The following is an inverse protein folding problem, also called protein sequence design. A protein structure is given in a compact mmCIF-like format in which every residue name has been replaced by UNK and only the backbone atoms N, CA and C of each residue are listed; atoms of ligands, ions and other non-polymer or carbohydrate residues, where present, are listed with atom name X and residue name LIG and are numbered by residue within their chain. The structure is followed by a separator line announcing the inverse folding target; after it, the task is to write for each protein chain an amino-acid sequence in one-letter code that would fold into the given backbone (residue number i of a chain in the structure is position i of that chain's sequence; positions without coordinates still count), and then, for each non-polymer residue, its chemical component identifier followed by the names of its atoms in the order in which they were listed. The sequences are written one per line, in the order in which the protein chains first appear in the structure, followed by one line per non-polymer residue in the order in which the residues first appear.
data_IF_462178359439
#
_entry.id   IF_462178359439
#
_cell.length_a   1.000
_cell.length_b   1.000
_cell.length_c   1.000
_cell.angle_alpha   90.00
_cell.angle_beta   90.00
_cell.angle_gamma   90.00
#
_symmetry.space_group_name_H-M   'P 1'
#
loop_
_entity.id
_entity.type
_entity.pdbx_description
1 polymer ?
#
# COMPACT_ATOMS: atom_id res chain seq x y z
N UNK A 1 -7.66 -1.25 29.34
CA UNK A 1 -6.16 -0.97 30.55
C UNK A 1 -5.95 0.45 30.22
N UNK A 2 -6.78 1.24 31.16
CA UNK A 2 -6.26 2.82 31.06
C UNK A 2 -5.32 2.85 32.26
N UNK A 3 -4.25 3.45 32.06
CA UNK A 3 -2.77 3.85 32.47
C UNK A 3 -3.62 5.34 33.05
N UNK A 4 -3.75 5.16 34.27
CA UNK A 4 -3.81 6.34 34.74
C UNK A 4 -2.28 7.16 35.74
N UNK A 5 -1.98 8.33 34.70
CA UNK A 5 -1.12 8.98 34.79
C UNK A 5 -0.40 9.59 36.05
N UNK A 6 -1.59 9.90 37.27
CA UNK A 6 -1.75 10.41 38.56
C UNK A 6 -1.23 9.44 39.61
N UNK A 7 -0.85 8.26 39.48
CA UNK A 7 -0.19 7.19 40.27
C UNK A 7 1.44 7.16 39.99
N UNK A 8 2.16 7.63 39.44
CA UNK A 8 3.51 8.01 38.87
C UNK A 8 3.68 9.05 39.94
N UNK A 9 3.20 10.46 40.29
CA UNK A 9 3.85 11.35 40.50
C UNK A 9 3.27 11.07 41.86
N UNK A 10 2.70 10.56 42.32
CA UNK A 10 2.75 10.71 44.02
C UNK A 10 3.30 9.43 44.91
N UNK A 11 3.97 8.84 44.73
CA UNK A 11 5.74 8.26 44.66
C UNK A 11 6.78 9.17 44.74
N UNK A 12 7.32 10.20 44.36
CA UNK A 12 8.12 10.62 43.84
C UNK A 12 8.58 11.95 44.97
N UNK A 13 7.76 12.59 45.62
CA UNK A 13 7.74 13.44 46.51
C UNK A 13 7.56 14.63 46.10
N UNK A 14 7.96 15.22 44.62
CA UNK A 14 7.99 16.08 44.64
C UNK A 14 6.73 17.14 44.96
N UNK A 15 6.16 18.14 46.12
CA UNK A 15 5.30 19.19 46.02
C UNK A 15 5.25 20.09 45.40
N UNK A 16 6.54 20.73 44.60
CA UNK A 16 6.52 22.03 44.32
C UNK A 16 6.44 22.16 42.75
N UNK A 17 6.20 20.92 42.21
CA UNK A 17 5.51 21.42 40.50
C UNK A 17 3.74 21.27 40.35
N UNK A 18 3.39 21.25 41.10
CA UNK A 18 1.75 20.93 41.32
C UNK A 18 1.32 22.08 40.44
N UNK A 19 1.57 23.50 40.68
CA UNK A 19 0.65 24.54 40.51
C UNK A 19 0.82 24.99 39.27
N UNK A 20 2.03 24.85 38.65
CA UNK A 20 2.44 24.91 37.06
C UNK A 20 1.91 24.11 35.96
N UNK A 21 2.05 22.74 36.46
CA UNK A 21 1.41 21.63 35.70
C UNK A 21 -0.33 22.19 35.84
N UNK A 22 -0.51 22.21 36.40
CA UNK A 22 -2.18 22.43 36.47
C UNK A 22 -3.06 23.48 35.53
N UNK A 23 -2.13 24.60 35.29
CA UNK A 23 -2.38 25.58 33.68
C UNK A 23 -2.46 24.86 32.87
N UNK A 24 -1.44 23.88 32.39
CA UNK A 24 -1.27 23.57 31.15
C UNK A 24 -2.27 22.70 30.89
N UNK A 25 -3.20 21.77 31.67
CA UNK A 25 -4.02 20.50 31.48
C UNK A 25 -5.36 21.32 32.04
N UNK A 26 -6.26 22.15 31.13
CA UNK A 26 -7.42 22.46 31.35
C UNK A 26 -8.53 20.93 31.58
N UNK A 27 -8.83 20.88 32.13
CA UNK A 27 -9.34 19.26 31.20
C UNK A 27 -10.50 19.87 30.41
N UNK A 28 -10.73 19.15 29.36
CA UNK A 28 -11.66 19.43 28.03
C UNK A 28 -12.87 19.27 29.01
N UNK A 29 -14.02 20.41 29.06
CA UNK A 29 -15.14 20.77 29.50
C UNK A 29 -15.81 20.28 28.32
N UNK A 30 -16.34 19.23 28.47
CA UNK A 30 -16.84 18.22 27.79
C UNK A 30 -18.74 19.05 27.54
N UNK A 31 -18.84 20.07 27.96
CA UNK A 31 -20.31 21.05 28.78
C UNK A 31 -20.02 22.31 27.44
N UNK A 32 -18.29 22.83 27.19
CA UNK A 32 -17.97 24.43 26.59
C UNK A 32 -18.96 23.40 25.35
N UNK A 33 -19.48 24.86 24.70
CA UNK A 33 -20.07 25.10 23.31
C UNK A 33 -18.64 24.96 22.65
N UNK A 34 -18.78 24.12 21.57
CA UNK A 34 -17.64 24.28 20.88
C UNK A 34 -17.76 26.02 20.02
N UNK A 35 -16.47 26.89 19.90
CA UNK A 35 -16.75 27.61 19.22
C UNK A 35 -17.78 27.98 18.12
N UNK A 36 -18.15 28.81 18.47
CA UNK A 36 -19.02 29.13 17.01
C UNK A 36 -18.20 29.23 15.24
N UNK A 37 -17.06 30.13 15.91
CA UNK A 37 -16.34 30.27 14.95
C UNK A 37 -15.02 29.78 14.99
N UNK A 38 -14.65 28.44 13.92
CA UNK A 38 -14.02 27.86 13.59
C UNK A 38 -12.90 28.71 12.42
N UNK A 39 -11.70 29.41 13.17
CA UNK A 39 -11.14 29.99 12.66
C UNK A 39 -10.34 29.65 10.94
N UNK A 40 -10.15 29.84 9.98
CA UNK A 40 -9.68 29.15 9.00
C UNK A 40 -8.04 28.96 9.12
N UNK A 41 -7.41 29.75 10.05
CA UNK A 41 -5.94 30.00 10.53
C UNK A 41 -5.28 28.41 10.86
N UNK A 42 -5.63 27.67 11.17
CA UNK A 42 -4.99 26.68 11.46
C UNK A 42 -5.49 25.27 10.94
N UNK A 43 -5.73 25.19 9.58
CA UNK A 43 -5.23 24.18 8.84
C UNK A 43 -4.76 22.94 8.81
N UNK A 44 -3.55 23.14 9.16
CA UNK A 44 -2.50 22.11 9.84
C UNK A 44 -2.81 21.75 10.78
N UNK A 45 -4.19 22.22 11.50
CA UNK A 45 -4.01 21.55 12.74
C UNK A 45 -5.58 20.41 12.59
N UNK A 46 -5.81 20.57 11.40
CA UNK A 46 -7.19 19.94 10.81
C UNK A 46 -7.45 18.03 11.48
N UNK A 47 -8.35 17.39 11.78
CA UNK A 47 -8.18 15.96 11.86
C UNK A 47 -7.35 15.33 10.98
N UNK A 48 -7.00 15.65 9.62
CA UNK A 48 -6.86 15.22 8.74
C UNK A 48 -5.15 14.81 8.54
N UNK A 49 -4.86 16.06 9.31
CA UNK A 49 -3.35 16.12 9.40
C UNK A 49 -2.94 15.42 10.37
N UNK A 50 -3.64 14.92 11.16
CA UNK A 50 -2.83 14.55 12.35
C UNK A 50 -2.14 12.89 12.47
N UNK A 51 -2.59 12.13 11.06
CA UNK A 51 -1.65 10.97 11.09
C UNK A 51 -1.47 10.52 9.72
N UNK A 52 -0.50 10.02 9.53
CA UNK A 52 -0.33 10.12 7.81
C UNK A 52 -1.43 8.97 6.95
N UNK A 53 -2.01 7.75 7.94
CA UNK A 53 -2.59 7.04 7.21
C UNK A 53 -4.42 7.99 6.43
N UNK A 54 -4.67 9.16 7.21
CA UNK A 54 -6.12 10.15 6.89
C UNK A 54 -5.83 10.51 5.69
N UNK A 55 -4.84 11.11 5.19
CA UNK A 55 -5.19 11.85 3.73
C UNK A 55 -4.51 11.00 2.85
N UNK A 56 -3.38 9.85 2.95
CA UNK A 56 -3.08 8.97 2.23
C UNK A 56 -3.92 8.18 1.77
N UNK A 57 -4.56 7.63 2.13
CA UNK A 57 -5.94 6.62 2.29
C UNK A 57 -6.95 7.25 1.70
N UNK A 58 -7.32 8.43 1.73
CA UNK A 58 -8.45 9.14 1.10
C UNK A 58 -8.31 9.17 -0.32
N UNK A 59 -6.78 10.00 -0.51
CA UNK A 59 -6.37 10.51 -1.22
C UNK A 59 -5.99 9.49 -2.78
N UNK A 60 -5.44 8.24 -2.26
CA UNK A 60 -5.05 7.01 -2.73
C UNK A 60 -6.04 6.23 -3.23
N UNK A 61 -7.84 6.23 -2.35
CA UNK A 61 -9.08 5.36 -3.03
C UNK A 61 -9.11 6.43 -4.07
N UNK A 62 -9.17 8.01 -3.81
CA UNK A 62 -9.86 8.50 -4.51
C UNK A 62 -8.66 8.22 -6.17
N UNK A 63 -7.75 7.86 -6.33
CA UNK A 63 -6.62 7.92 -7.12
C UNK A 63 -7.37 6.59 -7.88
N UNK A 64 -7.05 5.17 -7.28
CA UNK A 64 -7.70 4.15 -7.53
C UNK A 64 -8.87 3.97 -7.91
N UNK A 65 -10.09 4.66 -7.52
CA UNK A 65 -11.17 5.29 -8.73
C UNK A 65 -11.27 5.79 -9.81
N UNK A 66 -10.64 7.17 -9.89
CA UNK A 66 -10.28 8.02 -10.78
C UNK A 66 -9.25 7.28 -12.09
N UNK A 67 -8.08 6.59 -11.93
CA UNK A 67 -7.23 5.91 -12.72
C UNK A 67 -8.04 4.59 -13.19
N UNK A 68 -8.58 4.40 -12.89
CA UNK A 68 -9.12 3.01 -13.44
C UNK A 68 -10.28 3.65 -14.64
N UNK A 69 -10.96 4.69 -13.52
CA UNK A 69 -12.74 5.37 -14.21
C UNK A 69 -11.39 5.37 -15.68
N UNK A 70 -10.68 6.11 -15.52
CA UNK A 70 -9.98 7.05 -16.61
C UNK A 70 -9.76 6.17 -17.60
N UNK A 71 -8.66 4.82 -16.94
CA UNK A 71 -8.42 4.19 -18.04
C UNK A 71 -9.11 2.99 -18.60
N UNK A 72 -11.29 3.12 -18.03
CA UNK A 72 -12.09 2.45 -18.56
C UNK A 72 -12.23 2.83 -19.83
N UNK A 73 -12.46 4.21 -19.42
CA UNK A 73 -12.82 5.51 -20.80
C UNK A 73 -11.99 4.81 -22.12
N UNK A 74 -10.90 5.30 -21.91
CA UNK A 74 -9.96 4.84 -22.84
C UNK A 74 -9.93 3.45 -23.55
N UNK A 75 -10.04 2.48 -22.90
CA UNK A 75 -10.05 1.05 -22.90
C UNK A 75 -11.68 0.93 -24.18
N UNK A 76 -12.34 1.49 -23.87
CA UNK A 76 -13.71 1.44 -24.63
C UNK A 76 -14.22 2.47 -25.68
N UNK A 77 -13.02 3.35 -25.59
CA UNK A 77 -13.30 4.39 -27.14
C UNK A 77 -13.70 5.63 -26.48
N UNK A 78 -14.07 6.00 -25.39
CA UNK A 78 -15.26 7.36 -24.90
C UNK A 78 -14.26 8.12 -25.25
N UNK A 79 -12.60 7.72 -24.23
CA UNK A 79 -11.92 9.12 -23.95
C UNK A 79 -10.72 8.96 -24.75
N UNK A 80 -9.87 10.42 -25.40
CA UNK A 80 -9.04 9.94 -25.62
C UNK A 80 -7.79 10.01 -25.06
N UNK A 81 -6.45 9.98 -25.17
CA UNK A 81 -5.61 9.71 -24.87
C UNK A 81 -4.18 10.31 -25.60
N UNK A 82 -3.74 11.66 -24.99
CA UNK A 82 -2.69 12.09 -25.65
C UNK A 82 -1.82 13.08 -25.07
N UNK A 83 -1.24 12.48 -23.63
CA UNK A 83 0.05 13.02 -23.31
C UNK A 83 1.21 12.23 -23.45
N UNK A 84 2.14 12.97 -22.82
CA UNK A 84 3.75 12.07 -23.39
C UNK A 84 3.99 10.97 -22.93
N UNK A 85 3.38 10.39 -21.78
CA UNK A 85 3.49 8.97 -21.57
C UNK A 85 2.14 7.78 -22.18
N UNK A 86 2.40 7.36 -22.44
CA UNK A 86 1.06 6.29 -23.12
C UNK A 86 0.42 5.54 -22.07
N UNK A 87 -0.93 5.61 -22.21
CA UNK A 87 -1.93 5.37 -21.01
C UNK A 87 -1.08 4.18 -20.45
N UNK A 88 -1.28 3.26 -21.09
CA UNK A 88 -0.86 1.91 -20.23
C UNK A 88 0.43 1.67 -19.32
N UNK A 89 1.29 2.92 -19.65
CA UNK A 89 2.81 3.21 -19.21
C UNK A 89 2.15 4.67 -17.74
N UNK A 90 1.03 5.52 -17.98
CA UNK A 90 0.17 6.11 -17.08
C UNK A 90 -0.19 5.17 -15.89
N UNK A 91 -1.25 4.32 -16.71
CA UNK A 91 -2.26 3.65 -15.73
C UNK A 91 -1.29 2.52 -14.66
N UNK A 92 0.01 1.62 -15.21
CA UNK A 92 0.70 0.62 -14.51
C UNK A 92 1.47 2.29 -13.47
N UNK A 93 1.99 3.30 -13.63
CA UNK A 93 3.16 4.32 -12.55
C UNK A 93 1.87 4.46 -11.42
N UNK A 94 0.52 5.28 -12.09
CA UNK A 94 -0.27 5.75 -10.71
C UNK A 94 -0.89 4.02 -10.27
N UNK A 95 -1.34 3.04 -10.93
CA UNK A 95 -1.57 1.94 -9.77
C UNK A 95 -0.45 1.71 -8.80
N UNK A 96 0.72 1.33 -9.61
CA UNK A 96 1.91 1.02 -8.59
C UNK A 96 2.72 2.55 -7.50
N UNK A 97 2.66 3.30 -8.23
CA UNK A 97 3.74 3.77 -7.29
C UNK A 97 2.49 5.35 -6.63
N UNK A 98 1.64 5.81 -7.36
CA UNK A 98 0.98 6.30 -7.26
C UNK A 98 -0.18 5.94 -5.98
N UNK A 99 -1.10 4.82 -6.16
CA UNK A 99 -1.81 4.31 -5.22
C UNK A 99 -1.05 3.24 -4.19
N UNK A 100 -0.66 2.09 -4.78
CA UNK A 100 -0.11 1.03 -3.88
C UNK A 100 0.94 2.07 -2.83
N UNK A 101 2.04 2.65 -3.38
CA UNK A 101 3.01 3.52 -2.55
C UNK A 101 2.49 4.15 -1.63
N UNK A 102 1.65 5.36 -1.74
CA UNK A 102 0.69 6.20 -0.61
C UNK A 102 0.56 5.37 -0.15
N UNK A 103 -0.33 4.79 -0.05
CA UNK A 103 -0.73 3.19 1.11
C UNK A 103 0.02 2.86 1.93
N UNK A 104 1.29 2.63 1.65
CA UNK A 104 2.28 1.91 1.95
C UNK A 104 3.11 3.24 2.74
N UNK A 105 3.11 4.14 2.39
CA UNK A 105 3.88 5.52 2.88
C UNK A 105 2.74 5.83 3.85
N UNK A 106 1.82 5.88 4.07
CA UNK A 106 0.42 6.32 5.03
C UNK A 106 0.82 5.24 6.25
N UNK A 107 0.58 3.99 5.57
CA UNK A 107 0.31 2.61 6.85
C UNK A 107 1.54 2.88 7.47
N UNK A 108 3.09 2.86 6.85
CA UNK A 108 4.49 2.19 7.39
C UNK A 108 4.29 4.01 8.66
N UNK A 109 3.94 5.46 8.17
CA UNK A 109 4.27 6.15 8.89
C UNK A 109 3.63 6.40 10.20
N UNK A 110 2.03 5.69 9.85
CA UNK A 110 1.22 5.51 11.48
C UNK A 110 1.65 4.51 11.95
N UNK A 111 2.14 3.25 10.91
CA UNK A 111 2.45 2.16 11.39
C UNK A 111 3.98 2.26 12.73
N UNK A 112 4.83 2.85 12.11
CA UNK A 112 6.26 3.11 12.77
C UNK A 112 6.08 4.07 14.20
N UNK A 113 4.98 4.86 14.19
CA UNK A 113 4.51 5.84 15.34
C UNK A 113 4.24 4.66 16.84
N UNK A 114 3.43 3.77 16.58
CA UNK A 114 3.08 2.89 17.35
C UNK A 114 3.94 1.68 17.58
N UNK A 115 4.72 1.19 16.68
CA UNK A 115 6.46 0.13 16.88
C UNK A 115 7.25 1.30 17.32
N UNK A 116 7.49 2.33 17.29
CA UNK A 116 9.19 3.30 17.89
C UNK A 116 8.52 4.07 19.00
N UNK A 117 7.01 4.72 19.82
CA UNK A 117 6.88 5.40 20.45
C UNK A 117 7.28 6.68 19.62
N UNK A 118 8.12 6.79 18.83
CA UNK A 118 8.52 8.30 18.37
C UNK A 118 7.22 8.84 17.54
N UNK A 119 6.58 10.09 17.50
CA UNK A 119 5.66 10.70 16.66
C UNK A 119 5.97 10.66 15.57
N UNK A 120 5.07 10.33 14.44
CA UNK A 120 5.16 10.63 13.21
C UNK A 120 5.00 12.06 12.69
N UNK A 121 5.36 12.35 11.48
CA UNK A 121 4.98 13.54 10.39
C UNK A 121 3.30 14.10 10.59
N UNK A 122 3.24 15.24 11.23
CA UNK A 122 1.57 15.44 11.27
C UNK A 122 1.71 17.13 10.96
N UNK A 123 0.85 17.76 10.88
CA UNK A 123 0.46 19.13 10.41
C UNK A 123 1.19 19.83 9.24
N UNK A 124 1.68 20.30 9.07
CA UNK A 124 1.92 21.20 8.02
C UNK A 124 3.48 20.45 7.26
N UNK A 125 3.90 19.84 7.81
CA UNK A 125 5.19 18.76 7.47
C UNK A 125 4.08 18.06 6.55
N UNK A 126 3.14 16.81 7.30
CA UNK A 126 2.41 15.94 6.17
C UNK A 126 1.44 16.59 5.21
N UNK A 127 1.06 17.96 5.14
CA UNK A 127 0.23 18.50 4.50
C UNK A 127 1.14 18.47 3.42
N UNK A 128 2.60 18.97 3.38
CA UNK A 128 3.66 19.68 2.41
C UNK A 128 4.00 18.23 1.62
N UNK A 129 4.43 17.15 2.41
CA UNK A 129 4.54 15.86 1.90
C UNK A 129 3.15 15.24 0.82
N UNK A 130 1.85 15.65 1.21
CA UNK A 130 0.73 15.30 1.09
C UNK A 130 0.43 15.93 -0.45
N UNK A 131 0.74 17.44 -0.68
CA UNK A 131 0.80 18.61 -1.86
C UNK A 131 1.55 18.11 -2.51
N UNK A 132 3.20 17.73 -1.98
CA UNK A 132 3.88 16.90 -3.28
C UNK A 132 3.69 15.96 -3.92
N UNK A 133 2.74 15.10 -3.04
CA UNK A 133 2.17 14.11 -3.66
C UNK A 133 1.05 14.68 -5.11
N UNK A 134 0.05 15.45 -4.06
CA UNK A 134 -1.16 15.86 -5.27
C UNK A 134 -0.12 16.50 -6.44
N UNK A 135 0.61 17.22 -6.36
CA UNK A 135 1.38 18.03 -7.53
C UNK A 135 2.35 17.13 -8.34
N UNK A 136 3.13 16.16 -8.11
CA UNK A 136 3.15 15.04 -8.86
C UNK A 136 2.82 14.42 -9.85
N UNK A 137 0.95 13.98 -9.46
CA UNK A 137 0.09 13.56 -10.53
C UNK A 137 -0.08 14.91 -11.07
N UNK A 138 -0.86 16.07 -10.72
CA UNK A 138 -0.75 17.21 -11.49
C UNK A 138 0.00 17.15 -12.80
N UNK A 139 1.02 17.04 -12.73
CA UNK A 139 2.89 17.19 -13.47
C UNK A 139 2.10 16.72 -15.12
N UNK A 140 1.68 15.34 -15.24
CA UNK A 140 1.24 14.75 -16.17
C UNK A 140 0.64 15.90 -16.81
N UNK A 141 -0.17 16.90 -16.70
CA UNK A 141 -0.97 17.99 -17.64
C UNK A 141 -0.52 19.11 -18.00
N UNK A 142 0.79 19.51 -17.21
CA UNK A 142 1.05 20.56 -17.06
C UNK A 142 2.48 20.35 -18.67
N UNK A 143 2.31 21.42 -19.59
CA UNK A 143 3.12 21.48 -20.73
C UNK A 143 3.89 22.64 -20.46
N UNK A 144 5.18 22.45 -20.41
CA UNK A 144 6.20 23.74 -20.58
C UNK A 144 6.30 24.21 -22.15
N UNK A 145 6.51 25.33 -22.37
CA UNK A 145 6.55 26.06 -23.81
C UNK A 145 8.57 25.60 -23.66
N UNK A 146 8.63 25.51 -25.13
CA UNK A 146 10.21 25.22 -25.33
C UNK A 146 11.40 24.46 -24.52
N UNK A 147 10.41 23.56 -23.89
CA UNK A 147 11.37 22.26 -23.04
C UNK A 147 10.38 20.76 -22.90
N UNK A 148 11.19 20.23 -23.95
CA UNK A 148 10.33 18.42 -24.44
C UNK A 148 10.94 18.04 -23.39
N UNK A 149 9.43 17.27 -22.91
CA UNK A 149 9.22 16.51 -21.88
C UNK A 149 9.00 16.54 -20.53
N UNK A 150 8.50 18.65 -20.52
CA UNK A 150 8.49 18.69 -19.00
C UNK A 150 7.64 18.69 -17.81
N UNK A 151 6.77 18.40 -18.48
CA UNK A 151 5.61 17.31 -17.58
C UNK A 151 6.65 16.07 -16.64
N UNK A 152 7.48 15.18 -17.74
CA UNK A 152 7.94 13.98 -16.95
C UNK A 152 9.10 14.17 -16.10
N UNK A 153 10.04 15.17 -16.42
CA UNK A 153 10.98 15.89 -15.77
C UNK A 153 10.47 16.81 -14.32
N UNK A 154 9.05 16.95 -14.84
CA UNK A 154 8.06 17.65 -13.30
C UNK A 154 7.90 16.64 -11.71
N UNK A 155 6.81 15.80 -12.77
CA UNK A 155 6.76 14.15 -12.32
C UNK A 155 8.11 13.58 -11.90
N UNK A 156 8.92 13.39 -12.52
CA UNK A 156 10.43 13.11 -11.47
C UNK A 156 10.95 13.66 -10.45
N UNK A 157 11.19 15.18 -10.80
CA UNK A 157 11.53 15.65 -9.53
C UNK A 157 10.40 15.39 -8.47
N UNK A 158 8.91 15.85 -8.56
CA UNK A 158 8.61 15.80 -7.44
C UNK A 158 7.40 14.03 -6.68
N UNK A 159 8.31 13.80 -7.40
CA UNK A 159 8.00 12.14 -7.40
C UNK A 159 9.32 11.70 -6.51
N UNK A 160 10.57 11.93 -6.72
CA UNK A 160 11.41 12.22 -6.09
C UNK A 160 11.57 12.47 -4.80
N UNK A 161 10.92 13.81 -4.89
CA UNK A 161 11.34 14.72 -2.99
C UNK A 161 9.75 14.20 -2.31
N UNK A 162 8.62 13.56 -2.47
CA UNK A 162 7.83 13.02 -2.08
C UNK A 162 8.25 11.21 -1.71
N UNK A 163 9.23 10.86 -2.23
CA UNK A 163 9.98 9.25 -1.72
C UNK A 163 10.68 9.62 -0.90
N UNK A 164 11.61 10.31 -0.88
CA UNK A 164 12.93 10.84 -0.19
C UNK A 164 12.46 11.37 1.47
N UNK A 165 11.26 12.69 0.86
CA UNK A 165 10.20 12.66 2.03
C UNK A 165 9.58 11.76 3.16
N UNK A 166 9.24 10.91 2.82
CA UNK A 166 8.56 9.70 3.47
C UNK A 166 9.76 8.95 3.86
N UNK A 167 10.99 8.47 3.07
CA UNK A 167 11.88 7.30 3.24
C UNK A 167 12.44 8.41 4.96
N UNK A 168 13.07 9.22 4.83
CA UNK A 168 13.29 10.79 5.92
C UNK A 168 12.63 10.45 6.63
N UNK A 169 11.07 10.55 6.74
CA UNK A 169 10.08 10.68 8.10
C UNK A 169 10.40 8.93 8.42
N UNK A 170 10.31 8.35 7.54
CA UNK A 170 10.88 6.88 8.50
C UNK A 170 11.36 6.74 8.86
N UNK A 171 12.40 7.10 7.96
CA UNK A 171 14.01 6.61 8.84
C UNK A 171 14.64 7.16 10.32
N UNK A 172 14.01 8.70 10.52
CA UNK A 172 14.36 9.00 11.21
C UNK A 172 13.34 8.67 12.68
N UNK A 173 12.32 7.73 12.54
CA UNK A 173 11.69 7.34 13.41
C UNK A 173 12.20 6.02 13.88
N UNK A 174 12.74 5.47 13.24
CA UNK A 174 13.53 3.88 13.44
C UNK A 174 14.26 4.12 14.04
N UNK A 175 15.32 4.95 13.31
CA UNK A 175 16.96 5.35 13.75
C UNK A 175 16.53 5.53 15.12
N UNK A 176 15.96 6.75 15.69
CA UNK A 176 15.92 7.18 16.90
C UNK A 176 15.66 6.82 17.84
N UNK A 177 14.19 5.42 17.90
CA UNK A 177 13.80 4.28 18.34
C UNK A 177 15.05 2.57 18.36
N UNK A 178 16.14 2.86 17.46
CA UNK A 178 16.96 1.62 17.27
C UNK A 178 16.30 0.41 16.62
N UNK A 179 14.76 0.57 16.08
CA UNK A 179 13.89 -0.26 15.87
C UNK A 179 14.55 -1.63 14.86
N UNK A 180 15.83 -2.15 15.24
CA UNK A 180 15.91 -3.09 14.32
C UNK A 180 14.99 -4.10 13.67
N UNK A 181 13.84 -4.39 14.36
CA UNK A 181 12.87 -5.64 13.57
C UNK A 181 12.03 -4.43 12.50
N UNK A 182 12.42 -3.46 11.99
CA UNK A 182 11.51 -2.54 11.34
C UNK A 182 12.28 -1.92 10.51
N UNK A 183 13.69 -1.81 10.57
CA UNK A 183 15.09 -1.58 9.22
C UNK A 183 14.39 -2.22 7.91
N UNK A 184 13.86 -3.43 7.77
CA UNK A 184 14.05 -4.13 6.38
C UNK A 184 12.55 -3.25 5.75
N UNK A 185 11.74 -2.24 6.40
CA UNK A 185 11.21 -1.61 5.45
C UNK A 185 11.46 -0.52 4.41
N UNK A 186 13.03 -0.04 5.23
CA UNK A 186 13.56 1.20 4.58
C UNK A 186 14.22 0.36 3.43
N UNK A 187 15.35 -0.31 3.29
CA UNK A 187 15.79 -1.16 1.87
C UNK A 187 14.30 -1.25 0.83
N UNK A 188 13.14 -1.89 1.23
CA UNK A 188 12.22 -1.74 0.41
C UNK A 188 11.66 -0.80 -0.38
N UNK A 189 11.73 0.42 0.63
CA UNK A 189 10.58 1.91 0.26
C UNK A 189 11.69 2.41 -0.62
N UNK A 190 13.48 2.43 -0.30
CA UNK A 190 14.20 2.71 -1.40
C UNK A 190 13.92 2.10 -2.51
N UNK A 191 14.31 0.86 -2.73
CA UNK A 191 13.57 -0.23 -3.92
C UNK A 191 12.59 0.85 -4.61
N UNK A 192 11.77 0.84 -4.15
CA UNK A 192 10.04 1.70 -4.74
C UNK A 192 10.88 2.55 -5.20
N UNK A 193 10.90 3.56 -4.52
CA UNK A 193 11.59 5.28 -5.13
C UNK A 193 12.71 4.73 -6.25
N UNK A 194 13.89 3.86 -6.30
CA UNK A 194 14.46 4.38 -7.08
C UNK A 194 14.29 3.28 -8.25
N UNK A 195 13.50 1.91 -8.16
CA UNK A 195 12.57 1.22 -9.35
C UNK A 195 11.30 2.55 -10.47
N UNK A 196 10.82 3.41 -9.59
CA UNK A 196 10.45 4.27 -9.68
C UNK A 196 11.25 5.51 -10.53
N UNK A 197 11.98 5.97 -9.88
CA UNK A 197 12.76 6.87 -11.10
C UNK A 197 13.65 5.78 -12.05
N UNK A 198 13.78 5.53 -12.66
CA UNK A 198 14.61 4.54 -13.57
C UNK A 198 13.37 4.07 -14.47
N UNK A 199 12.09 3.89 -13.79
CA UNK A 199 10.79 4.04 -14.73
C UNK A 199 10.65 5.36 -15.54
N UNK A 200 10.57 6.06 -14.68
CA UNK A 200 10.01 7.98 -15.71
C UNK A 200 11.07 8.16 -15.92
N UNK A 201 12.51 7.65 -15.75
CA UNK A 201 13.59 8.30 -16.91
C UNK A 201 13.68 7.39 -18.42
N UNK A 202 13.14 5.87 -18.23
CA UNK A 202 13.02 4.93 -19.14
C UNK A 202 11.63 5.38 -20.09
N UNK A 203 10.86 5.83 -19.47
CA UNK A 203 9.90 6.60 -20.09
C UNK A 203 10.20 8.05 -21.32
N UNK A 204 10.82 8.39 -20.77
CA UNK A 204 11.67 10.00 -20.94
C UNK A 204 12.33 9.34 -21.91
N UNK A 205 13.06 8.57 -22.04
CA UNK A 205 14.31 7.78 -23.21
C UNK A 205 13.09 7.06 -24.18
N UNK A 206 11.90 7.14 -24.39
CA UNK A 206 11.02 6.25 -25.09
C UNK A 206 11.27 4.66 -24.83
N UNK A 207 12.28 4.09 -24.09
CA UNK A 207 12.45 2.66 -24.32
C UNK A 207 11.20 2.12 -23.12
N UNK A 208 9.82 2.08 -23.79
CA UNK A 208 8.71 1.31 -22.89
C UNK A 208 8.77 0.10 -22.45
N UNK A 209 9.56 -0.73 -23.47
CA UNK A 209 9.85 -2.40 -22.46
C UNK A 209 10.42 -2.55 -21.64
N UNK A 210 11.40 -1.37 -21.14
CA UNK A 210 12.21 -1.74 -20.06
C UNK A 210 11.37 -1.14 -19.23
N UNK A 211 11.04 -0.10 -19.56
CA UNK A 211 9.75 0.70 -18.27
C UNK A 211 8.64 -0.77 -17.74
N UNK A 212 8.12 -1.06 -18.84
CA UNK A 212 7.21 -2.60 -17.91
C UNK A 212 8.04 -3.45 -17.26
N UNK A 213 9.37 -3.60 -18.05
CA UNK A 213 9.87 -4.76 -16.63
C UNK A 213 10.24 -4.14 -15.12
N UNK A 214 10.43 -2.95 -15.47
CA UNK A 214 10.97 -2.14 -13.90
C UNK A 214 9.66 -2.24 -13.36
N UNK A 215 8.40 -1.54 -13.63
CA UNK A 215 7.42 -1.49 -13.02
C UNK A 215 6.54 -3.09 -12.80
N UNK A 216 6.86 -3.70 -13.84
CA UNK A 216 6.93 -5.25 -13.05
C UNK A 216 7.25 -5.34 -11.67
N UNK A 217 8.91 -5.26 -11.76
CA UNK A 217 10.02 -5.67 -10.85
C UNK A 217 9.23 -5.01 -9.14
N UNK A 218 8.71 -3.53 -9.49
CA UNK A 218 7.95 -2.89 -8.71
C UNK A 218 6.86 -3.79 -7.97
N UNK A 219 5.95 -4.38 -8.61
CA UNK A 219 5.06 -4.82 -8.30
C UNK A 219 5.48 -6.16 -7.51
N UNK A 220 6.31 -7.09 -7.86
CA UNK A 220 7.16 -7.87 -6.83
C UNK A 220 8.06 -7.50 -5.78
N UNK A 221 8.65 -6.37 -5.77
CA UNK A 221 8.84 -5.38 -4.32
C UNK A 221 7.80 -5.55 -3.37
N UNK A 222 6.77 -4.50 -4.17
CA UNK A 222 5.22 -4.70 -3.18
C UNK A 222 4.91 -5.81 -2.71
N UNK A 223 4.57 -7.00 -3.23
CA UNK A 223 4.60 -8.25 -3.43
C UNK A 223 5.42 -8.59 -1.92
N UNK A 224 6.48 -8.41 -2.04
CA UNK A 224 7.50 -9.20 -1.21
C UNK A 224 7.01 -7.52 0.53
N UNK A 225 6.76 -6.42 -0.06
CA UNK A 225 6.31 -5.81 1.21
C UNK A 225 5.11 -6.28 1.93
N UNK A 226 3.90 -6.41 1.29
CA UNK A 226 2.96 -7.03 1.40
C UNK A 226 2.82 -8.62 2.12
N UNK A 227 3.79 -9.73 1.42
CA UNK A 227 4.27 -10.67 2.28
C UNK A 227 4.99 -10.42 3.30
N UNK A 228 5.77 -9.78 4.13
CA UNK A 228 6.29 -9.42 5.38
C UNK A 228 4.96 -8.72 6.10
N UNK A 229 4.89 -7.49 5.87
CA UNK A 229 3.29 -6.75 6.83
C UNK A 229 2.45 -7.79 6.97
N UNK A 230 1.94 -9.02 5.87
CA UNK A 230 1.26 -9.64 6.38
C UNK A 230 1.67 -11.09 7.49
N UNK A 231 2.85 -11.69 7.13
CA UNK A 231 3.45 -11.97 8.24
C UNK A 231 3.59 -11.78 9.43
N UNK A 232 3.09 -10.58 10.07
CA UNK A 232 3.15 -9.75 10.96
C UNK A 232 1.62 -9.42 11.75
N UNK A 233 1.32 -9.34 11.02
CA UNK A 233 -0.28 -8.71 11.06
C UNK A 233 -1.55 -9.87 11.04
N UNK A 234 -1.43 -10.84 10.07
CA UNK A 234 -2.17 -11.72 10.11
C UNK A 234 -2.53 -12.68 11.12
N UNK A 235 -1.36 -13.65 11.67
CA UNK A 235 -1.44 -13.99 12.81
C UNK A 235 -1.90 -13.46 13.93
N UNK A 236 -1.30 -12.27 13.84
CA UNK A 236 -1.94 -11.19 15.01
C UNK A 236 -3.31 -11.15 15.30
N UNK A 237 -4.03 -9.83 14.19
CA UNK A 237 -5.49 -9.89 13.64
C UNK A 237 -6.40 -11.44 13.95
N UNK A 238 -5.94 -12.51 13.27
CA UNK A 238 -6.48 -13.65 13.69
C UNK A 238 -6.64 -13.86 14.69
N UNK A 239 -5.39 -13.92 15.97
CA UNK A 239 -5.74 -14.54 17.11
C UNK A 239 -6.55 -13.79 17.94
N UNK A 240 -6.85 -12.56 17.89
CA UNK A 240 -7.11 -11.42 18.03
C UNK A 240 -8.80 -11.31 17.88
N UNK A 241 -8.84 -11.45 16.89
CA UNK A 241 -10.48 -11.35 15.82
C UNK A 241 -11.25 -12.83 16.07
N UNK A 242 -10.51 -13.75 16.38
CA UNK A 242 -11.43 -14.76 17.00
C UNK A 242 -11.20 -15.43 18.60
N UNK A 243 -10.43 -14.56 19.11
CA UNK A 243 -10.45 -14.63 20.49
C UNK A 243 -9.80 -15.95 21.10
N UNK A 244 -8.49 -16.25 19.95
CA UNK A 244 -7.51 -17.22 20.49
C UNK A 244 -6.71 -16.95 21.31
N UNK A 245 -6.09 -18.20 22.23
CA UNK A 245 -5.15 -17.92 23.40
C UNK A 245 -3.91 -17.66 22.73
N UNK A 246 -3.48 -18.13 21.65
CA UNK A 246 -2.20 -17.89 21.20
C UNK A 246 -2.46 -17.71 19.75
N UNK A 247 -0.74 -16.59 19.56
CA UNK A 247 -0.64 -16.51 18.04
C UNK A 247 0.14 -18.19 17.08
N UNK A 248 -0.37 -18.05 16.08
CA UNK A 248 0.21 -19.37 15.27
C UNK A 248 1.60 -18.64 14.31
N UNK A 249 2.93 -18.17 15.36
CA UNK A 249 3.80 -17.78 14.56
C UNK A 249 4.71 -18.81 13.86
N UNK A 250 5.40 -18.42 12.71
CA UNK A 250 6.32 -18.76 11.50
C UNK A 250 7.47 -18.25 11.10
N UNK A 251 8.38 -18.39 12.47
CA UNK A 251 9.59 -17.54 11.86
C UNK A 251 10.99 -17.88 11.30
N UNK A 252 10.71 -19.06 11.39
CA UNK A 252 11.33 -19.51 10.51
C UNK A 252 11.11 -19.95 8.96
N UNK A 253 9.83 -19.90 8.46
CA UNK A 253 9.20 -19.62 7.48
C UNK A 253 9.36 -18.40 7.36
N UNK A 254 9.05 -17.27 7.71
CA UNK A 254 8.82 -15.69 7.27
C UNK A 254 10.75 -15.22 7.08
N UNK A 255 11.24 -15.66 7.76
CA UNK A 255 12.98 -15.43 6.87
C UNK A 255 13.31 -16.34 6.16
N UNK A 256 12.49 -17.60 5.38
CA UNK A 256 13.04 -18.37 3.73
C UNK A 256 12.76 -17.68 3.08
N UNK A 257 11.07 -16.94 3.37
CA UNK A 257 9.82 -16.61 2.74
C UNK A 257 10.72 -14.88 1.92
N UNK A 258 11.42 -14.05 3.01
CA UNK A 258 12.24 -12.80 2.95
C UNK A 258 12.80 -12.85 1.76
N UNK A 259 13.86 -13.84 2.07
CA UNK A 259 15.33 -14.07 1.63
C UNK A 259 15.40 -14.83 0.16
N UNK A 260 13.83 -15.64 0.09
CA UNK A 260 13.82 -16.21 -1.57
C UNK A 260 12.67 -16.06 -2.34
N UNK A 261 12.08 -14.64 -1.33
CA UNK A 261 11.21 -13.16 -2.00
C UNK A 261 12.49 -12.49 -2.54
N UNK A 262 13.54 -11.57 -1.88
CA UNK A 262 14.26 -11.11 -2.39
C UNK A 262 15.08 -12.09 -3.10
N UNK A 263 15.94 -12.71 -3.23
CA UNK A 263 16.45 -13.32 -4.71
C UNK A 263 15.34 -13.65 -5.81
N UNK A 264 14.42 -14.10 -5.79
CA UNK A 264 13.40 -14.34 -6.96
C UNK A 264 12.79 -13.01 -7.63
N UNK A 265 12.69 -11.66 -6.70
CA UNK A 265 12.53 -10.78 -7.23
C UNK A 265 14.39 -10.32 -7.98
N UNK A 266 15.00 -10.33 -7.40
CA UNK A 266 16.38 -10.09 -8.60
C UNK A 266 16.83 -10.64 -9.15
N UNK A 267 16.13 -11.81 -9.16
CA UNK A 267 16.68 -13.00 -10.49
C UNK A 267 15.27 -12.43 -11.78
N UNK A 268 14.32 -12.10 -11.56
CA UNK A 268 12.94 -11.44 -12.44
C UNK A 268 13.88 -10.27 -12.74
N UNK A 269 14.14 -9.20 -12.25
CA UNK A 269 15.07 -8.05 -12.94
C UNK A 269 16.05 -8.00 -13.32
N UNK A 270 17.26 -9.10 -13.07
CA UNK A 270 18.12 -9.28 -13.82
C UNK A 270 17.91 -9.89 -14.77
N UNK A 271 16.92 -11.21 -15.05
CA UNK A 271 16.59 -11.51 -16.28
C UNK A 271 15.71 -10.76 -17.33
N UNK A 272 15.44 -9.74 -17.28
CA UNK A 272 14.57 -8.90 -17.50
C UNK A 272 15.41 -7.57 -18.79
N UNK A 273 16.26 -7.59 -17.69
CA UNK A 273 17.33 -6.55 -18.08
C UNK A 273 18.71 -6.55 -18.56
N UNK A 274 18.97 -7.93 -17.94
CA UNK A 274 20.96 -8.29 -18.35
C UNK A 274 20.43 -9.67 -19.10
N UNK A 275 19.73 -10.32 -18.84
CA UNK A 275 20.12 -11.45 -19.14
C UNK A 275 18.72 -12.63 -20.08
N UNK A 276 17.90 -11.91 -20.79
CA UNK A 276 16.51 -12.63 -21.27
C UNK A 276 16.86 -14.09 -21.37
N UNK A 277 17.62 -14.85 -21.61
CA UNK A 277 17.69 -16.43 -21.66
C UNK A 277 17.36 -16.93 -20.82
N UNK A 278 17.26 -16.43 -18.91
CA UNK A 278 17.09 -17.23 -17.71
C UNK A 278 15.71 -16.47 -17.83
N UNK A 279 14.94 -17.90 -17.44
CA UNK A 279 13.18 -18.07 -16.67
C UNK A 279 13.46 -18.06 -15.54
N UNK A 280 12.68 -16.78 -15.21
CA UNK A 280 12.93 -16.61 -13.18
C UNK A 280 11.60 -17.13 -12.64
N UNK A 281 10.65 -17.77 -13.18
CA UNK A 281 9.40 -18.77 -13.38
C UNK A 281 9.43 -19.72 -11.88
N UNK A 282 10.47 -20.65 -12.22
CA UNK A 282 11.12 -21.50 -10.67
C UNK A 282 10.95 -20.74 -9.38
N UNK A 283 12.08 -19.53 -9.87
CA UNK A 283 12.08 -19.09 -8.19
C UNK A 283 10.78 -18.50 -7.59
N UNK A 284 10.08 -17.55 -8.54
CA UNK A 284 8.70 -16.87 -8.51
C UNK A 284 7.82 -18.48 -7.65
N UNK A 285 7.87 -19.85 -8.48
CA UNK A 285 7.18 -20.88 -8.27
C UNK A 285 7.50 -21.25 -6.95
N UNK A 286 8.67 -21.64 -6.25
CA UNK A 286 9.05 -21.78 -4.77
C UNK A 286 8.67 -20.73 -3.92
N UNK A 287 8.70 -19.47 -4.11
CA UNK A 287 8.11 -18.60 -3.31
C UNK A 287 6.64 -18.56 -3.45
N UNK A 288 5.55 -19.07 -3.98
CA UNK A 288 4.68 -19.13 -3.88
C UNK A 288 3.82 -20.56 -3.68
N UNK A 289 4.90 -21.75 -3.59
CA UNK A 289 4.69 -22.59 -2.62
C UNK A 289 5.14 -22.64 -1.37
N UNK A 290 5.80 -21.76 -0.74
CA UNK A 290 6.35 -20.98 0.42
C UNK A 290 5.06 -19.89 1.03
N UNK A 291 4.21 -19.07 0.29
CA UNK A 291 3.22 -18.65 0.84
C UNK A 291 2.19 -19.35 0.82
N UNK A 292 1.90 -20.43 -0.15
CA UNK A 292 0.56 -21.72 0.18
C UNK A 292 1.04 -22.29 2.03
N UNK A 293 2.16 -22.74 1.92
CA UNK A 293 2.21 -23.48 2.94
C UNK A 293 1.84 -22.56 4.66
N UNK A 294 2.59 -21.11 3.98
CA UNK A 294 2.33 -20.58 5.40
C UNK A 294 0.96 -20.07 5.50
N UNK A 295 0.02 -19.70 4.09
CA UNK A 295 -1.48 -19.76 4.49
C UNK A 295 -1.71 -20.56 5.21
N UNK A 296 -1.60 -22.31 4.92
CA UNK A 296 -2.61 -23.19 5.63
C UNK A 296 -1.90 -23.40 6.81
N UNK A 297 -0.85 -22.84 7.48
CA UNK A 297 -0.84 -22.93 8.81
C UNK A 297 -1.41 -21.80 9.34
N UNK A 298 -1.56 -20.85 8.98
CA UNK A 298 -2.65 -19.86 9.59
C UNK A 298 -3.97 -19.86 9.26
N UNK A 299 -4.68 -20.60 8.47
CA UNK A 299 -6.02 -20.83 7.90
C UNK A 299 -6.39 -21.32 9.45
N UNK A 300 -8.15 -21.06 9.44
CA UNK A 300 -9.11 -21.44 10.59
C UNK A 300 -10.27 -21.19 9.94
N UNK A 301 -10.67 -22.32 9.87
CA UNK A 301 -12.49 -22.04 9.24
C UNK A 301 -13.25 -21.14 9.49
N UNK A 302 -13.41 -20.64 11.02
CA UNK A 302 -13.81 -19.13 11.63
C UNK A 302 -13.45 -18.08 11.19
N UNK A 303 -12.79 -17.91 10.40
CA UNK A 303 -12.32 -16.63 9.62
C UNK A 303 -13.18 -16.24 8.65
N UNK A 304 -13.89 -17.17 8.39
CA UNK A 304 -14.70 -17.03 7.19
C UNK A 304 -16.34 -15.89 7.85
N UNK A 305 -16.33 -16.40 9.27
CA UNK A 305 -16.97 -15.58 9.82
C UNK A 305 -17.11 -14.43 10.11
N UNK A 306 -15.99 -13.69 10.03
CA UNK A 306 -15.15 -12.12 10.05
C UNK A 306 -15.14 -11.52 9.03
N UNK A 307 -15.77 -10.93 8.60
CA UNK A 307 -15.39 -9.84 7.65
C UNK A 307 -14.16 -10.01 7.02
N UNK A 308 -13.37 -9.16 8.34
CA UNK A 308 -12.11 -8.10 8.37
C UNK A 308 -10.99 -9.17 8.12
N UNK A 309 -11.26 -10.46 8.20
CA UNK A 309 -10.24 -11.52 8.94
C UNK A 309 -10.53 -12.30 7.00
N UNK A 310 -11.20 -12.50 6.79
CA UNK A 310 -11.63 -13.00 5.37
C UNK A 310 -11.07 -12.44 4.58
N UNK A 311 -11.04 -11.33 4.48
CA UNK A 311 -10.13 -10.39 3.22
C UNK A 311 -8.85 -10.38 3.67
N UNK A 312 -8.24 -10.35 4.26
CA UNK A 312 -6.87 -10.45 4.68
C UNK A 312 -6.25 -11.81 3.72
N UNK A 313 -7.42 -12.65 4.46
CA UNK A 313 -6.46 -14.30 3.95
C UNK A 313 -6.71 -15.16 2.95
N UNK A 314 -7.81 -14.07 1.93
CA UNK A 314 -8.25 -14.19 0.59
C UNK A 314 -7.19 -13.40 -0.49
N UNK A 315 -6.65 -12.18 0.38
CA UNK A 315 -5.33 -11.32 -0.41
C UNK A 315 -4.91 -12.18 0.03
N UNK A 316 -4.20 -12.61 1.23
CA UNK A 316 -2.70 -13.24 1.16
C UNK A 316 -2.72 -14.77 0.35
N UNK A 317 -3.84 -15.58 0.21
CA UNK A 317 -4.09 -16.63 -0.83
C UNK A 317 -3.55 -16.00 -1.95
N UNK A 318 -4.41 -15.16 -2.86
CA UNK A 318 -4.40 -14.76 -3.69
C UNK A 318 -2.62 -14.21 -4.28
N UNK A 319 -2.09 -13.90 -3.10
CA UNK A 319 -0.28 -13.64 -3.50
C UNK A 319 -0.05 -15.21 -3.71
N UNK A 320 -0.02 -16.29 -3.30
CA UNK A 320 0.10 -17.68 -3.62
C UNK A 320 -0.09 -17.65 -4.74
N UNK A 321 -1.06 -17.47 -5.37
CA UNK A 321 -2.29 -18.10 -6.57
C UNK A 321 -1.31 -17.31 -8.06
N UNK A 322 -1.11 -15.64 -7.15
CA UNK A 322 -0.74 -14.65 -8.52
C UNK A 322 0.74 -14.80 -8.89
N UNK A 323 1.58 -15.45 -7.86
CA UNK A 323 2.81 -15.49 -7.91
C UNK A 323 3.16 -17.22 -9.01
N UNK A 324 2.13 -17.72 -8.57
CA UNK A 324 1.82 -19.79 -8.97
C UNK A 324 1.65 -18.62 -10.86
N UNK A 325 0.76 -18.54 -10.57
CA UNK A 325 0.41 -17.78 -12.45
C UNK A 325 1.48 -17.21 -12.69
N UNK A 326 2.52 -16.44 -12.13
CA UNK A 326 3.29 -15.75 -12.56
C UNK A 326 4.49 -16.78 -13.12
N UNK A 327 4.58 -17.77 -12.41
CA UNK A 327 5.57 -18.94 -12.63
C UNK A 327 5.39 -19.64 -14.15
N UNK A 328 4.22 -19.48 -13.78
CA UNK A 328 3.59 -21.12 -15.11
C UNK A 328 3.43 -19.49 -16.23
N UNK A 329 3.09 -18.86 -16.72
CA UNK A 329 3.53 -17.36 -17.15
C UNK A 329 4.95 -17.90 -18.14
N UNK A 330 5.68 -18.60 -17.23
CA UNK A 330 6.88 -18.20 -18.40
C UNK A 330 7.26 -20.12 -18.80
N UNK A 331 6.20 -20.66 -18.93
CA UNK A 331 6.43 -22.09 -19.21
C UNK A 331 5.06 -22.49 -20.50
N UNK A 332 3.76 -21.91 -20.05
CA UNK A 332 2.92 -21.96 -20.68
C UNK A 332 2.57 -20.76 -21.83
N UNK A 333 2.24 -20.72 -23.07
CA UNK A 333 1.68 -19.71 -23.93
C UNK A 333 -0.07 -19.67 -23.29
N UNK A 334 -0.47 -20.02 -22.21
CA UNK A 334 -1.63 -19.95 -22.43
C UNK A 334 -2.18 -19.04 -21.21
N UNK A 335 -0.84 -18.97 -20.13
CA UNK A 335 -1.28 -18.08 -19.51
C UNK A 335 -0.64 -16.74 -19.60
N UNK A 336 -1.04 -15.20 -19.46
CA UNK A 336 -0.53 -14.44 -20.10
C UNK A 336 0.02 -13.70 -18.68
N UNK A 337 1.41 -13.48 -19.12
CA UNK A 337 2.18 -12.59 -17.68
C UNK A 337 1.31 -11.69 -17.29
N UNK A 338 0.88 -10.32 -17.98
CA UNK A 338 0.07 -9.54 -17.72
C UNK A 338 -1.16 -9.86 -16.79
N UNK A 339 -2.16 -11.05 -17.09
CA UNK A 339 -3.38 -11.62 -16.71
C UNK A 339 -2.65 -11.81 -15.44
N UNK A 340 -1.47 -12.72 -15.07
CA UNK A 340 -1.29 -13.38 -14.11
C UNK A 340 -0.93 -12.60 -13.15
N UNK A 341 -0.20 -11.51 -13.79
CA UNK A 341 0.34 -10.04 -12.42
C UNK A 341 -0.69 -9.21 -12.16
N UNK A 342 -1.93 -9.42 -12.82
CA UNK A 342 -3.72 -8.67 -12.32
C UNK A 342 -3.65 -9.52 -11.01
N UNK A 343 -3.34 -11.00 -10.87
CA UNK A 343 -4.03 -11.34 -9.61
C UNK A 343 -3.29 -11.33 -8.60
N UNK A 344 -1.94 -10.52 -8.66
CA UNK A 344 -1.73 -9.67 -7.74
C UNK A 344 -1.21 -8.32 -7.28
N UNK A 345 -1.72 -7.35 -8.34
CA UNK A 345 -2.21 -6.67 -8.13
C UNK A 345 -3.67 -6.02 -7.89
N UNK A 346 -4.49 -6.69 -7.96
CA UNK A 346 -6.19 -6.67 -7.69
C UNK A 346 -5.61 -7.68 -6.26
N UNK A 347 -5.36 -8.91 -6.49
CA UNK A 347 -5.96 -9.48 -5.21
C UNK A 347 -4.97 -9.69 -4.52
N UNK A 348 -3.67 -9.51 -4.44
CA UNK A 348 -3.16 -9.27 -3.12
C UNK A 348 -3.11 -7.90 -2.70
N UNK A 349 -2.29 -7.36 -3.71
CA UNK A 349 -1.99 -5.38 -3.39
C UNK A 349 -3.24 -4.82 -2.85
N UNK A 350 -4.53 -4.42 -3.99
CA UNK A 350 -5.43 -3.82 -3.49
C UNK A 350 -6.45 -4.29 -2.82
N UNK A 351 -6.80 -5.96 -2.51
CA UNK A 351 -7.50 -6.37 -1.60
C UNK A 351 -7.13 -6.48 -0.42
N UNK A 352 -5.43 -6.62 -0.03
CA UNK A 352 -4.97 -6.14 1.56
C UNK A 352 -5.46 -4.97 1.55
N UNK A 353 -4.81 -3.70 0.86
CA UNK A 353 -5.02 -2.40 0.86
C UNK A 353 -6.01 -1.99 1.23
N UNK A 354 -7.21 -2.52 0.69
CA UNK A 354 -8.83 -2.24 0.94
C UNK A 354 -8.98 -2.99 2.60
N UNK A 355 -8.31 -4.23 2.72
CA UNK A 355 -9.08 -4.54 4.19
C UNK A 355 -7.84 -3.89 5.16
N UNK A 356 -6.89 -3.51 5.09
CA UNK A 356 -6.07 -2.79 5.89
C UNK A 356 -6.50 -1.48 6.23
N UNK A 357 -7.22 -0.60 5.31
CA UNK A 357 -7.54 0.75 5.19
C UNK A 357 -9.13 0.55 6.18
N UNK A 358 -9.69 -0.17 5.53
CA UNK A 358 -10.93 -0.66 6.66
C UNK A 358 -10.55 -0.62 8.14
N UNK A 359 -9.13 -1.76 8.68
CA UNK A 359 -9.06 -1.52 9.93
C UNK A 359 -8.87 -1.09 10.54
N UNK A 360 -6.90 -0.54 9.93
CA UNK A 360 -6.43 0.81 10.42
C UNK A 360 -7.41 2.00 10.43
N UNK A 361 -8.20 2.50 9.89
CA UNK A 361 -9.15 3.91 9.79
C UNK A 361 -10.07 3.14 11.50
N UNK A 362 -10.73 2.33 11.17
CA UNK A 362 -11.36 2.24 12.31
C UNK A 362 -10.23 2.30 13.41
N UNK A 363 -9.59 1.22 13.85
CA UNK A 363 -8.41 1.21 14.65
C UNK A 363 -8.01 2.65 15.80
N UNK A 364 -7.25 3.55 14.48
CA UNK A 364 -6.71 4.54 15.04
C UNK A 364 -7.81 5.62 15.28
N UNK A 365 -9.05 5.71 14.86
CA UNK A 365 -9.87 5.90 15.29
C UNK A 365 -11.08 6.22 16.20
N UNK A 366 -10.51 4.91 17.06
CA UNK A 366 -10.91 4.39 18.34
C UNK A 366 -12.59 3.81 17.98
N UNK A 367 -13.04 3.63 16.64
CA UNK A 367 -14.30 3.21 16.05
C UNK A 367 -14.26 1.32 16.70
N UNK A 368 -15.50 0.93 17.42
CA UNK A 368 -14.93 -0.69 17.31
C UNK A 368 -14.95 -1.34 15.74
N UNK A 369 -13.98 -2.47 15.69
CA UNK A 369 -13.69 -3.22 14.66
C UNK A 369 -14.95 -3.67 13.92
N UNK A 370 -16.05 -3.25 13.70
CA UNK A 370 -17.37 -3.56 13.56
C UNK A 370 -17.46 -2.98 12.01
N UNK A 371 -17.41 -3.79 10.90
CA UNK A 371 -17.70 -3.26 9.60
C UNK A 371 -19.40 -3.51 9.08
N UNK A 372 -19.94 -2.71 8.68
CA UNK A 372 -20.96 -3.22 7.82
C UNK A 372 -21.33 -3.89 6.63
N UNK A 373 -21.97 -4.21 6.44
CA UNK A 373 -22.37 -5.12 5.00
C UNK A 373 -21.91 -5.47 3.83
N UNK A 374 -21.85 -3.20 3.99
CA UNK A 374 -21.38 -3.12 2.51
C UNK A 374 -20.27 -3.00 2.24
N UNK A 375 -19.07 -2.71 3.38
CA UNK A 375 -17.81 -3.37 3.13
C UNK A 375 -16.86 -4.53 2.74
N UNK A 376 -17.69 -5.30 2.94
CA UNK A 376 -17.45 -6.88 2.91
C UNK A 376 -18.23 -7.07 1.80
N UNK A 377 -19.55 -6.63 0.98
CA UNK A 377 -19.35 -6.98 -0.20
C UNK A 377 -18.32 -6.39 -1.47
N UNK A 378 -17.68 -4.71 -0.61
CA UNK A 378 -16.68 -4.50 -1.49
C UNK A 378 -14.99 -5.32 -1.44
N UNK A 379 -14.92 -5.87 -0.45
CA UNK A 379 -13.39 -6.97 -0.12
C UNK A 379 -14.36 -8.00 -1.15
N UNK A 380 -15.72 -8.79 -1.43
CA UNK A 380 -15.69 -9.47 -2.75
C UNK A 380 -15.60 -9.29 -4.06
N UNK A 381 -16.33 -8.21 -4.06
CA UNK A 381 -16.23 -7.11 -5.36
C UNK A 381 -14.26 -7.30 -6.00
N UNK A 382 -13.65 -6.75 -4.84
CA UNK A 382 -12.23 -7.14 -5.46
C UNK A 382 -11.90 -7.98 -5.71
N UNK A 383 -12.24 -9.18 -4.99
CA UNK A 383 -11.55 -10.22 -5.15
C UNK A 383 -12.26 -10.92 -6.48
N UNK A 384 -13.60 -11.02 -6.61
CA UNK A 384 -13.94 -11.08 -7.63
C UNK A 384 -13.70 -10.45 -9.31
N UNK A 385 -13.30 -9.41 -8.84
CA UNK A 385 -12.25 -8.45 -10.07
C UNK A 385 -11.37 -9.33 -10.28
N UNK A 386 -10.23 -9.72 -9.66
CA UNK A 386 -8.91 -9.99 -9.73
C UNK A 386 -9.35 -11.46 -10.45
N UNK A 387 -10.53 -12.43 -10.07
CA UNK A 387 -10.08 -13.71 -10.59
C UNK A 387 -10.87 -13.25 -12.27
N UNK A 388 -11.76 -12.24 -12.47
CA UNK A 388 -12.17 -11.65 -13.78
C UNK A 388 -11.18 -11.42 -14.66
N UNK A 389 -10.40 -10.69 -14.01
CA UNK A 389 -9.35 -10.23 -14.44
C UNK A 389 -8.21 -10.90 -15.28
N UNK A 390 -8.06 -12.17 -14.49
CA UNK A 390 -6.82 -13.16 -14.45
C UNK A 390 -7.10 -14.36 -14.96
N UNK A 391 -7.97 -14.69 -14.90
CA UNK A 391 -8.62 -16.19 -15.25
C UNK A 391 -9.54 -16.15 -16.27
N UNK A 392 -10.08 -14.87 -16.57
CA UNK A 392 -11.43 -15.27 -17.51
C UNK A 392 -10.98 -14.72 -18.88
N UNK A 393 -10.32 -13.79 -19.23
CA UNK A 393 -9.35 -13.44 -20.31
C UNK A 393 -9.62 -14.47 -21.57
N UNK A 394 -9.13 -15.50 -21.13
CA UNK A 394 -9.27 -17.11 -22.32
C UNK A 394 -10.69 -17.28 -22.56
N UNK A 395 -11.59 -17.56 -21.72
CA UNK A 395 -13.02 -18.08 -21.52
C UNK A 395 -14.26 -17.09 -22.10
N UNK A 396 -14.29 -15.69 -21.97
CA UNK A 396 -14.98 -14.31 -22.16
C UNK A 396 -14.27 -13.67 -23.07
N UNK A 397 -13.15 -14.03 -23.65
CA UNK A 397 -12.40 -12.77 -23.96
C UNK A 397 -11.74 -11.96 -23.24
N UNK A 398 -10.40 -10.43 -23.71
CA UNK A 398 -9.86 -10.15 -22.73
C UNK A 398 -10.50 -8.74 -22.51
N UNK A 399 -11.41 -7.80 -23.25
CA UNK A 399 -11.84 -6.76 -23.13
C UNK A 399 -13.25 -6.69 -22.05
N UNK A 400 -13.61 -7.98 -22.62
CA UNK A 400 -14.93 -8.43 -21.36
C UNK A 400 -14.52 -8.08 -20.13
N UNK A 401 -13.76 -9.37 -19.99
CA UNK A 401 -13.05 -9.53 -18.72
C UNK A 401 -12.38 -7.76 -17.78
N UNK A 402 -11.71 -7.44 -18.91
CA UNK A 402 -10.94 -6.47 -18.29
C UNK A 402 -12.34 -4.81 -17.79
N UNK A 403 -12.78 -5.08 -18.68
CA UNK A 403 -14.22 -3.96 -18.50
C UNK A 403 -14.76 -4.38 -17.15
N UNK A 404 -15.40 -5.91 -16.77
CA UNK A 404 -16.18 -6.15 -15.73
C UNK A 404 -15.09 -5.62 -14.69
N UNK A 405 -14.36 -6.00 -14.39
CA UNK A 405 -13.01 -5.89 -13.55
C UNK A 405 -12.80 -4.17 -13.13
N UNK A 406 -13.11 -4.14 -14.27
CA UNK A 406 -12.58 -2.13 -13.96
C UNK A 406 -13.76 -1.97 -12.98
N UNK A 407 -15.10 -2.43 -13.83
CA UNK A 407 -16.29 -1.87 -12.71
C UNK A 407 -16.65 -2.02 -11.41
N UNK A 408 -15.85 -3.58 -11.14
CA UNK A 408 -16.17 -4.31 -9.64
C UNK A 408 -15.22 -3.55 -8.88
N UNK A 409 -14.16 -3.08 -9.41
CA UNK A 409 -12.82 -2.26 -8.91
C UNK A 409 -13.46 -1.00 -8.79
N UNK A 410 -14.16 -0.23 -9.69
CA UNK A 410 -14.90 1.41 -8.82
C UNK A 410 -15.77 0.94 -7.77
N UNK A 411 -16.69 0.22 -7.98
CA UNK A 411 -17.52 -0.27 -7.13
C UNK A 411 -17.57 -0.51 -5.84
N UNK A 412 -16.48 -1.34 -5.71
CA UNK A 412 -15.64 -1.62 -4.33
C UNK A 412 -14.96 -0.54 -3.81
#
# INVERSE_FOLDING_TARGET
MYLNVGLVCAIAGYNDSIGEFNKLMRPINVTEPMSEQVHFYQVSQWPLWMLAFRPYFLAAGMLAVLSIGCWLLILTGHASWQLAMPATLWHAHEMMFGFAGAVAVGFLLTAAQTWTGVASISGSKLMLLTLLWLAARGAFFITGTGIENFNLYALLLLQLLWWLGAIMALANMLFKASNKNNYQFLPMLSALCVLNMIYLWLVIEQNMLLALAVVDTAVLVMTLFVGVVAGRVLPFFTARGLGLTEQVRTPRLDKVLLYSSIFAVALYFISQLFIPTVKPGWALGLVAVLHFSRSLVWWRSAVLKVPLLWSLHFSYLALGFGLALLALSFYSPIILFKDALHMITIGTIGMMILAMMTRVSHGHTGRPLTIPHFIAVAFALVLVAAIIRSLLPVVIGPHIAWQLSAVLWIVA
#
